data_IF_164745328224
#
_entry.id   IF_164745328224
#
_cell.length_a   1.000
_cell.length_b   1.000
_cell.length_c   1.000
_cell.angle_alpha   90.00
_cell.angle_beta   90.00
_cell.angle_gamma   90.00
#
_symmetry.space_group_name_H-M   'P 1'
#
loop_
_entity.id
_entity.type
_entity.pdbx_description
1 polymer ?
#
# COMPACT_ATOMS: atom_id res chain seq x y z
N UNK A 1 -2.76 -27.49 12.14
CA UNK A 1 -2.93 -25.77 12.64
C UNK A 1 -3.58 -25.35 11.77
N UNK A 2 -5.05 -25.23 12.48
CA UNK A 2 -5.73 -23.91 11.64
C UNK A 2 -5.36 -22.97 11.89
N UNK A 3 -4.90 -22.32 10.69
CA UNK A 3 -4.69 -21.08 10.49
C UNK A 3 -6.07 -20.84 10.93
N UNK A 4 -6.34 -19.37 11.63
CA UNK A 4 -7.35 -18.11 12.03
C UNK A 4 -7.44 -17.64 10.90
N UNK A 5 -8.46 -17.81 10.60
CA UNK A 5 -8.91 -16.52 9.14
C UNK A 5 -8.69 -15.39 9.23
N UNK A 6 -7.90 -14.90 8.28
CA UNK A 6 -7.79 -13.30 8.31
C UNK A 6 -9.31 -12.78 8.71
N UNK A 7 -8.89 -11.80 9.54
CA UNK A 7 -10.12 -10.97 9.21
C UNK A 7 -10.62 -10.08 8.22
N UNK A 8 -12.39 -10.68 8.25
CA UNK A 8 -12.76 -9.97 6.81
C UNK A 8 -12.35 -8.67 6.61
N UNK A 9 -12.95 -7.44 7.11
CA UNK A 9 -12.18 -6.43 7.18
C UNK A 9 -10.98 -6.10 6.79
N UNK A 10 -9.88 -6.74 7.01
CA UNK A 10 -8.45 -6.45 6.57
C UNK A 10 -8.43 -6.99 4.89
N UNK A 11 -9.26 -8.17 4.86
CA UNK A 11 -9.40 -8.99 3.28
C UNK A 11 -9.86 -7.92 2.48
N UNK A 12 -10.90 -7.11 3.15
CA UNK A 12 -11.66 -6.29 2.07
C UNK A 12 -10.84 -5.24 2.08
N UNK A 13 -10.13 -4.63 2.61
CA UNK A 13 -9.34 -3.49 2.74
C UNK A 13 -8.29 -3.57 1.72
N UNK A 14 -7.88 -5.14 1.94
CA UNK A 14 -6.81 -5.23 0.41
C UNK A 14 -7.56 -5.28 -0.97
N UNK A 15 -8.31 -6.12 -0.83
CA UNK A 15 -9.15 -6.20 -1.96
C UNK A 15 -9.87 -5.37 -2.88
N UNK A 16 -9.76 -3.94 -2.03
CA UNK A 16 -10.37 -2.72 -2.45
C UNK A 16 -9.57 -1.64 -2.80
N UNK A 17 -8.49 -1.68 -1.94
CA UNK A 17 -7.69 -0.42 -2.24
C UNK A 17 -6.36 -1.18 -2.23
N UNK A 18 -5.93 -2.22 -2.23
CA UNK A 18 -4.07 -2.58 -2.13
C UNK A 18 -4.04 -3.59 -3.31
N UNK A 19 -3.29 -2.82 -4.44
CA UNK A 19 -2.87 -3.59 -6.13
C UNK A 19 -1.87 -4.30 -5.94
N UNK A 20 -0.65 -3.60 -5.17
CA UNK A 20 0.95 -4.36 -5.00
C UNK A 20 1.20 -4.27 -3.12
N UNK A 21 2.22 -5.02 -3.12
CA UNK A 21 2.90 -5.06 -1.89
C UNK A 21 3.86 -3.86 -1.55
N UNK A 22 3.81 -2.96 -2.84
CA UNK A 22 4.65 -1.87 -2.70
C UNK A 22 3.58 -1.01 -1.36
N UNK A 23 2.47 -0.97 -2.33
CA UNK A 23 0.98 0.00 -1.56
C UNK A 23 0.92 -0.54 -0.19
N UNK A 24 1.39 -1.76 -0.34
CA UNK A 24 0.76 -1.91 1.24
C UNK A 24 1.71 -1.73 2.13
N UNK A 25 3.01 -1.84 2.00
CA UNK A 25 3.61 -1.37 2.82
C UNK A 25 4.56 0.19 2.81
N UNK A 26 3.90 0.85 1.84
CA UNK A 26 3.94 2.68 2.19
C UNK A 26 2.62 2.83 3.05
N UNK A 27 1.30 2.01 2.67
CA UNK A 27 0.30 2.65 3.76
C UNK A 27 0.50 2.10 5.05
N UNK A 28 1.50 0.91 5.51
CA UNK A 28 1.78 0.77 6.91
C UNK A 28 2.85 1.63 7.44
N UNK A 29 3.40 2.38 6.32
CA UNK A 29 4.84 3.08 6.92
C UNK A 29 4.27 4.25 7.04
N UNK A 30 3.79 4.79 6.26
CA UNK A 30 2.61 5.95 6.64
C UNK A 30 1.60 6.26 7.62
N UNK A 31 1.17 5.13 8.27
CA UNK A 31 0.47 4.82 8.97
C UNK A 31 1.43 4.95 10.58
N UNK A 32 2.09 4.21 10.81
CA UNK A 32 2.66 4.47 11.64
C UNK A 32 3.72 5.69 11.83
N UNK A 33 3.67 6.73 11.09
CA UNK A 33 4.49 7.82 10.91
C UNK A 33 3.46 8.97 10.34
N UNK A 34 2.00 8.92 10.93
CA UNK A 34 1.06 9.61 10.77
C UNK A 34 1.32 11.26 10.64
N UNK A 35 1.83 11.60 11.84
CA UNK A 35 2.49 12.99 12.24
C UNK A 35 3.49 13.81 11.02
N UNK A 36 4.24 13.03 9.78
CA UNK A 36 4.71 12.96 9.59
C UNK A 36 4.86 13.00 7.84
N UNK A 37 5.41 14.33 7.08
CA UNK A 37 5.64 13.93 6.12
C UNK A 37 6.82 13.23 4.92
N UNK A 38 6.65 12.83 4.21
CA UNK A 38 7.24 12.04 3.21
C UNK A 38 7.36 12.23 1.83
N UNK A 39 8.49 12.68 1.16
CA UNK A 39 8.26 12.16 -0.34
C UNK A 39 9.03 11.23 -0.70
N UNK A 40 8.33 10.78 -2.46
CA UNK A 40 8.24 9.60 -2.79
C UNK A 40 9.64 8.67 -2.73
N UNK A 41 10.80 9.11 -3.03
CA UNK A 41 11.98 9.02 -3.23
C UNK A 41 13.07 8.18 -1.76
N UNK A 42 12.78 9.19 -0.81
CA UNK A 42 13.02 8.53 0.77
C UNK A 42 12.03 7.52 1.28
N UNK A 43 10.28 7.42 0.81
CA UNK A 43 9.95 6.09 0.90
C UNK A 43 10.59 5.16 0.78
N UNK A 44 10.41 5.21 -1.13
CA UNK A 44 11.21 4.03 -1.90
C UNK A 44 12.90 3.73 -1.50
N UNK A 45 13.50 4.84 -0.97
CA UNK A 45 14.57 3.86 -0.39
C UNK A 45 14.84 3.36 1.19
N UNK A 46 13.33 3.45 1.86
CA UNK A 46 13.39 3.17 3.30
C UNK A 46 12.84 1.64 3.27
N UNK A 47 12.02 1.91 1.88
CA UNK A 47 10.94 0.05 1.80
C UNK A 47 11.96 -0.66 0.76
N UNK A 48 13.29 -0.13 -0.22
CA UNK A 48 14.20 -0.94 -0.74
C UNK A 48 13.40 -1.40 -2.07
N UNK A 49 12.49 -0.11 -2.18
CA UNK A 49 11.28 -0.38 -3.44
C UNK A 49 12.04 0.61 -4.57
N UNK A 50 11.53 -0.11 -5.77
CA UNK A 50 11.99 1.01 -6.57
C UNK A 50 11.22 2.37 -6.59
N UNK A 51 11.54 3.47 -7.71
CA UNK A 51 11.06 4.64 -7.25
C UNK A 51 9.67 4.97 -7.83
N UNK A 52 9.86 4.33 -9.17
CA UNK A 52 8.40 4.39 -10.08
C UNK A 52 7.26 3.55 -9.70
N UNK A 53 7.77 2.28 -8.76
CA UNK A 53 6.75 1.70 -8.15
C UNK A 53 6.52 2.34 -6.77
N UNK A 54 7.17 3.06 -6.17
CA UNK A 54 6.72 3.62 -4.67
C UNK A 54 5.51 4.90 -5.52
N UNK A 55 5.91 5.68 -6.40
CA UNK A 55 5.53 6.57 -6.88
C UNK A 55 3.82 6.45 -7.35
N UNK A 56 3.98 5.20 -8.09
CA UNK A 56 2.33 4.67 -8.29
C UNK A 56 1.90 4.24 -7.41
N UNK A 57 2.39 3.61 -6.18
CA UNK A 57 1.96 3.26 -4.60
C UNK A 57 0.98 4.25 -4.13
N UNK A 58 1.93 5.47 -3.96
CA UNK A 58 1.68 6.78 -3.09
C UNK A 58 0.96 7.55 -3.53
N UNK A 59 1.29 7.38 -5.26
CA UNK A 59 -0.40 8.01 -5.65
C UNK A 59 -1.73 7.20 -5.70
N UNK A 60 -1.80 6.10 -5.85
CA UNK A 60 -2.92 5.30 -5.75
C UNK A 60 -3.36 5.91 -4.42
N UNK A 61 -2.55 5.49 -3.32
CA UNK A 61 -2.99 5.11 -1.92
C UNK A 61 -3.84 7.05 -2.12
N UNK A 62 -3.28 8.04 -2.36
CA UNK A 62 -3.45 9.62 -2.19
C UNK A 62 -4.90 9.28 -3.42
N UNK A 63 -5.21 8.45 -4.47
CA UNK A 63 -6.32 8.95 -4.87
C UNK A 63 -7.28 8.09 -4.08
N UNK A 64 -7.00 7.18 -3.51
CA UNK A 64 -8.25 6.49 -2.66
C UNK A 64 -8.71 6.44 -0.56
N UNK A 65 -7.89 8.12 -1.23
CA UNK A 65 -8.08 8.80 0.12
C UNK A 65 -7.29 8.56 1.24
N UNK A 66 -6.22 7.68 1.33
CA UNK A 66 -5.24 7.12 2.51
C UNK A 66 -4.18 8.18 3.14
N UNK A 67 -3.98 8.75 1.51
CA UNK A 67 -2.74 9.83 1.88
C UNK A 67 -3.21 11.17 1.78
N UNK A 68 -2.64 12.47 1.89
CA UNK A 68 -2.93 13.97 1.51
C UNK A 68 -1.54 13.89 1.03
N UNK A 69 -1.95 14.83 -0.51
CA UNK A 69 -0.60 15.01 -1.20
C UNK A 69 -0.36 16.54 -0.63
N UNK A 70 0.51 17.00 -0.63
CA UNK A 70 1.01 18.44 -0.73
C UNK A 70 2.27 18.77 -1.05
N UNK A 71 2.83 19.24 -1.97
CA UNK A 71 3.97 20.30 -2.53
C UNK A 71 4.81 18.76 -2.83
N UNK A 72 4.44 17.90 -3.32
CA UNK A 72 5.08 16.53 -3.73
C UNK A 72 5.38 15.23 -2.22
N UNK A 73 4.89 16.12 -1.11
CA UNK A 73 5.02 15.17 -0.30
C UNK A 73 3.36 14.47 -0.10
N UNK A 74 3.64 13.30 0.64
CA UNK A 74 2.37 12.51 1.17
C UNK A 74 2.67 12.56 3.04
N UNK A 75 1.54 12.31 3.12
CA UNK A 75 1.41 12.03 5.00
C UNK A 75 -0.30 11.20 4.96
N UNK A 76 -0.44 10.52 6.13
CA UNK A 76 -1.46 9.50 5.98
C UNK A 76 -2.45 10.20 6.82
N UNK A 77 -3.82 10.56 6.08
CA UNK A 77 -4.84 11.02 6.24
C UNK A 77 -5.59 10.47 7.50
N UNK A 78 -5.16 10.52 8.64
CA UNK A 78 -6.10 10.13 9.68
C UNK A 78 -7.64 10.14 9.62
N UNK A 79 -8.35 9.07 9.72
CA UNK A 79 -9.59 8.92 9.68
C UNK A 79 -10.37 7.54 10.60
N UNK A 80 -10.91 8.11 11.72
CA UNK A 80 -11.66 7.13 12.85
C UNK A 80 -12.03 6.11 11.77
N UNK A 81 -13.08 5.87 11.13
CA UNK A 81 -13.32 4.73 9.93
C UNK A 81 -12.19 3.94 9.40
N UNK A 82 -11.06 4.31 8.87
CA UNK A 82 -10.41 3.50 8.48
C UNK A 82 -9.11 3.16 9.33
N UNK A 83 -8.69 4.25 10.00
CA UNK A 83 -7.45 3.83 10.90
C UNK A 83 -7.66 2.55 11.72
N UNK A 84 -8.76 2.14 12.12
CA UNK A 84 -8.64 0.32 12.97
C UNK A 84 -8.34 -0.52 12.16
N UNK A 85 -9.04 0.02 10.63
CA UNK A 85 -9.09 -1.53 9.63
C UNK A 85 -7.11 -1.37 9.08
N UNK A 86 -6.79 -0.41 9.20
CA UNK A 86 -5.28 -0.36 8.72
C UNK A 86 -4.41 -0.76 9.77
N UNK A 87 -4.99 -0.43 10.74
CA UNK A 87 -4.18 -0.95 12.36
C UNK A 87 -4.53 -2.61 12.11
N UNK A 88 -5.14 -3.21 12.20
CA UNK A 88 -5.52 -4.73 12.09
C UNK A 88 -5.07 -4.95 10.93
N UNK A 89 -4.61 -4.07 9.52
CA UNK A 89 -4.18 -4.70 8.59
C UNK A 89 -2.38 -5.14 9.06
N UNK A 90 -1.80 -3.38 9.44
CA UNK A 90 -0.58 -4.36 10.30
C UNK A 90 -0.36 -4.89 10.98
N UNK A 91 -1.31 -5.40 12.12
CA UNK A 91 -1.21 -6.73 12.82
C UNK A 91 -1.17 -7.99 11.96
N UNK A 92 -2.23 -8.24 10.88
CA UNK A 92 -2.36 -9.15 10.29
C UNK A 92 -1.43 -9.31 9.29
N UNK A 93 -0.58 -8.14 8.66
CA UNK A 93 0.83 -8.59 7.76
C UNK A 93 1.90 -9.28 8.72
N UNK A 94 2.54 -8.57 9.67
CA UNK A 94 3.32 -9.85 10.39
C UNK A 94 3.13 -10.97 10.77
N UNK A 95 1.72 -11.27 10.98
CA UNK A 95 1.24 -12.79 11.12
C UNK A 95 1.13 -13.43 9.94
N UNK A 96 0.72 -13.03 8.62
CA UNK A 96 -0.20 -13.58 7.79
C UNK A 96 0.47 -13.17 6.20
N UNK A 97 1.95 -12.48 5.98
CA UNK A 97 2.65 -11.99 5.22
C UNK A 97 2.19 -13.13 3.66
N UNK A 98 2.41 -14.55 3.90
CA UNK A 98 2.08 -15.11 3.05
C UNK A 98 0.62 -15.09 2.37
N UNK A 99 -0.14 -15.44 3.19
CA UNK A 99 -1.56 -15.29 2.39
C UNK A 99 -1.92 -14.23 2.14
N UNK A 100 -1.45 -13.04 2.38
CA UNK A 100 -1.30 -11.34 1.91
C UNK A 100 -0.95 -11.45 0.91
N UNK A 101 0.10 -11.57 0.74
CA UNK A 101 1.05 -10.89 -0.77
C UNK A 101 0.29 -11.91 -1.45
N UNK A 102 -0.21 -13.33 -1.87
CA UNK A 102 -0.97 -14.29 -2.34
C UNK A 102 -2.19 -13.61 -2.70
N UNK A 103 -2.72 -12.80 -1.86
CA UNK A 103 -3.87 -12.35 -1.69
C UNK A 103 -3.80 -11.35 -3.15
N UNK A 104 -3.00 -10.56 -2.49
CA UNK A 104 -2.45 -9.49 -3.67
C UNK A 104 -2.09 -9.20 -5.02
N UNK A 105 -1.10 -10.47 -5.27
CA UNK A 105 -0.67 -11.27 -6.62
C UNK A 105 -2.14 -12.21 -7.36
N UNK A 106 -3.16 -12.98 -6.36
CA UNK A 106 -4.29 -13.50 -7.14
C UNK A 106 -5.31 -12.18 -7.65
N UNK A 107 -4.92 -10.93 -7.23
CA UNK A 107 -6.34 -10.29 -8.10
C UNK A 107 -5.74 -9.53 -9.43
N UNK A 108 -6.96 -10.01 -10.36
CA UNK A 108 -6.88 -9.69 -11.90
C UNK A 108 -6.30 -8.08 -11.80
N UNK A 109 -5.32 -8.11 -12.35
CA UNK A 109 -4.18 -6.93 -12.72
C UNK A 109 -5.35 -5.40 -13.29
N UNK A 110 -6.45 -4.84 -12.00
CA UNK A 110 -6.63 -3.67 -12.44
C UNK A 110 -5.90 -2.55 -13.34
N UNK A 111 -5.97 -3.03 -15.15
CA UNK A 111 -5.49 -1.83 -15.55
C UNK A 111 -6.45 -0.50 -15.14
N UNK A 112 -5.45 0.16 -14.37
CA UNK A 112 -5.97 1.12 -13.84
C UNK A 112 -5.20 2.34 -14.67
N UNK A 113 -3.91 1.99 -15.59
CA UNK A 113 -3.06 2.95 -16.49
C UNK A 113 -2.39 2.32 -17.60
N UNK A 114 -3.41 2.41 -18.65
CA UNK A 114 -2.47 2.06 -20.00
C UNK A 114 -0.95 2.75 -20.25
N UNK A 115 -0.77 3.69 -19.51
CA UNK A 115 0.61 4.69 -19.75
C UNK A 115 2.10 3.98 -19.62
N UNK A 116 2.09 2.97 -18.53
CA UNK A 116 3.11 2.73 -18.20
C UNK A 116 3.46 1.44 -18.49
N UNK A 117 2.96 0.64 -20.02
CA UNK A 117 3.21 -0.28 -20.29
C UNK A 117 4.71 -0.63 -21.13
N UNK A 118 5.29 0.30 -21.33
CA UNK A 118 6.71 0.76 -22.25
C UNK A 118 7.80 0.88 -22.04
N UNK A 119 8.29 0.95 -20.28
CA UNK A 119 9.64 0.87 -20.08
C UNK A 119 9.83 -0.47 -19.84
N UNK A 120 10.49 -1.21 -21.05
CA UNK A 120 11.16 -2.17 -21.38
C UNK A 120 12.56 -2.03 -20.60
N UNK A 121 13.17 -3.16 -20.47
CA UNK A 121 14.68 -3.33 -19.41
C UNK A 121 15.59 -2.85 -20.78
N UNK A 122 16.32 -2.41 -19.90
CA UNK A 122 17.97 -2.24 -20.80
C UNK A 122 18.80 -2.21 -19.25
N UNK A 123 19.31 -3.34 -18.93
CA UNK A 123 20.61 -3.56 -19.25
C UNK A 123 20.52 -4.89 -18.52
#
# INVERSE_FOLDING_TARGET
>A
MSKAPMPEEVRDLIVRHIDSVAQLEALLFLHARSSEQWDAASVAKRLYAPPSDMAAALAGLADDGFLVRDGGQYRYARRSDRDAAVEALAEAYAHYLIPITNLIHSKPRHIRTFSDAFKFRKD
#
